data_IF_298326289187
#
_entry.id   IF_298326289187
#
_cell.length_a   1.000
_cell.length_b   1.000
_cell.length_c   1.000
_cell.angle_alpha   90.00
_cell.angle_beta   90.00
_cell.angle_gamma   90.00
#
_symmetry.space_group_name_H-M   'P 1'
#
loop_
_entity.id
_entity.type
_entity.pdbx_description
1 polymer ?
#
# COMPACT_ATOMS: atom_id res chain seq x y z
N UNK A 1 -13.02 15.82 5.94
CA UNK A 1 -11.76 15.88 6.31
C UNK A 1 -11.19 14.87 5.36
N UNK A 2 -11.67 13.34 5.67
CA UNK A 2 -10.64 12.80 4.84
C UNK A 2 -10.57 13.05 3.18
N UNK A 3 -11.55 14.04 2.39
CA UNK A 3 -11.44 14.55 0.87
C UNK A 3 -10.00 15.43 0.93
N UNK A 4 -10.10 16.38 2.34
CA UNK A 4 -9.19 17.06 1.98
C UNK A 4 -7.40 16.41 2.60
N UNK A 5 -7.37 15.62 3.31
CA UNK A 5 -6.08 14.99 3.37
C UNK A 5 -5.75 14.07 1.56
N UNK A 6 -6.67 13.59 0.96
CA UNK A 6 -6.19 13.00 -0.21
C UNK A 6 -5.90 14.16 -1.37
N UNK A 7 -6.74 15.10 -0.98
CA UNK A 7 -6.20 15.83 -2.18
C UNK A 7 -4.94 16.43 -2.28
N UNK A 8 -4.44 17.00 -0.62
CA UNK A 8 -3.44 17.31 -0.36
C UNK A 8 -2.40 16.10 -0.95
N UNK A 9 -2.19 14.87 -0.48
CA UNK A 9 -1.74 13.32 -0.35
C UNK A 9 -1.85 13.57 -2.25
N UNK A 10 -2.58 13.70 -2.98
CA UNK A 10 -2.47 13.46 -4.45
C UNK A 10 -1.29 14.63 -4.74
N UNK A 11 -1.60 15.98 -4.49
CA UNK A 11 -1.14 17.40 -4.36
C UNK A 11 0.99 16.80 -4.19
N UNK A 12 0.65 16.32 -2.87
CA UNK A 12 2.57 15.78 -2.67
C UNK A 12 3.03 14.95 -3.22
N UNK A 13 2.18 13.85 -4.44
CA UNK A 13 3.08 13.24 -5.31
C UNK A 13 3.58 13.94 -6.40
N UNK A 14 3.47 15.23 -6.57
CA UNK A 14 4.26 16.21 -7.67
C UNK A 14 5.74 16.81 -6.78
N UNK A 15 5.88 17.27 -5.88
CA UNK A 15 7.20 17.64 -5.24
C UNK A 15 8.09 16.38 -4.90
N UNK A 16 7.20 15.37 -4.36
CA UNK A 16 8.02 14.59 -4.14
C UNK A 16 8.54 13.57 -5.19
N UNK A 17 8.22 13.65 -6.40
CA UNK A 17 8.40 12.96 -7.67
C UNK A 17 9.49 13.86 -7.92
N UNK A 18 9.44 15.41 -7.96
CA UNK A 18 10.52 16.05 -8.06
C UNK A 18 11.57 15.82 -7.37
N UNK A 19 11.58 15.62 -6.39
CA UNK A 19 12.88 15.11 -5.00
C UNK A 19 13.19 14.00 -5.75
N UNK A 20 12.72 13.32 -6.71
CA UNK A 20 13.64 11.76 -6.55
C UNK A 20 13.89 12.29 -7.98
N UNK A 21 13.59 13.15 -8.90
CA UNK A 21 13.95 13.35 -10.25
C UNK A 21 15.62 13.99 -10.01
N UNK A 22 15.73 14.98 -8.99
CA UNK A 22 17.12 16.17 -8.76
C UNK A 22 17.88 14.90 -7.99
N UNK A 23 17.56 13.76 -7.94
CA UNK A 23 18.38 12.65 -7.19
C UNK A 23 18.65 13.29 -5.77
N UNK A 24 17.42 13.40 -4.93
CA UNK A 24 18.16 13.83 -3.52
C UNK A 24 17.43 12.97 -2.89
N UNK A 25 17.87 11.78 -2.64
CA UNK A 25 17.47 10.66 -2.23
C UNK A 25 17.09 10.90 -0.24
N UNK A 26 18.14 11.38 -0.06
CA UNK A 26 18.58 11.72 1.49
C UNK A 26 17.06 12.84 2.12
N UNK A 27 16.79 13.87 1.59
CA UNK A 27 15.82 15.17 1.68
C UNK A 27 14.51 14.28 1.67
N UNK A 28 14.21 12.94 0.58
CA UNK A 28 13.15 13.14 0.60
C UNK A 28 12.56 11.87 1.45
N UNK A 29 13.59 10.87 2.00
CA UNK A 29 13.81 9.79 2.97
C UNK A 29 13.45 10.44 4.56
N UNK A 30 14.57 11.89 4.48
CA UNK A 30 14.11 12.35 5.92
C UNK A 30 12.52 13.15 5.91
N UNK A 31 12.14 13.67 4.88
CA UNK A 31 10.50 13.98 5.30
C UNK A 31 10.15 13.11 5.48
N UNK A 32 10.02 12.22 4.52
CA UNK A 32 9.04 10.61 4.71
C UNK A 32 9.20 10.05 5.97
N UNK A 33 10.41 9.49 6.34
CA UNK A 33 10.40 9.72 8.16
C UNK A 33 9.89 10.65 9.60
N UNK A 34 10.49 12.06 9.40
CA UNK A 34 9.76 13.11 10.72
C UNK A 34 8.72 13.03 9.87
N UNK A 35 7.58 12.60 8.52
CA UNK A 35 6.16 12.41 8.95
C UNK A 35 5.32 11.24 9.49
N UNK A 36 6.19 10.14 9.67
CA UNK A 36 6.04 8.73 10.07
C UNK A 36 5.88 8.94 11.56
N UNK A 37 7.32 9.70 11.59
CA UNK A 37 7.42 9.58 13.63
C UNK A 37 5.96 10.61 13.87
N UNK A 38 6.55 11.89 13.31
CA UNK A 38 5.37 12.69 13.59
C UNK A 38 3.46 11.91 13.70
N UNK A 39 3.51 11.34 12.71
CA UNK A 39 2.00 10.88 12.97
C UNK A 39 2.12 9.96 13.95
N UNK A 40 3.03 9.09 14.40
CA UNK A 40 3.20 7.99 15.56
C UNK A 40 2.39 8.53 16.57
N UNK A 41 3.64 9.31 16.71
CA UNK A 41 3.45 10.63 18.13
C UNK A 41 2.00 11.34 17.99
N UNK A 42 1.62 11.73 16.86
CA UNK A 42 -0.11 12.70 17.05
C UNK A 42 -0.82 11.48 17.35
N UNK A 43 -0.38 10.16 16.94
CA UNK A 43 -1.94 9.52 17.02
C UNK A 43 -1.93 8.60 18.26
N UNK A 44 -0.63 8.33 19.20
CA UNK A 44 -0.33 8.53 20.58
C UNK A 44 -0.71 9.11 21.47
N UNK A 45 -0.86 10.48 21.35
CA UNK A 45 -0.76 12.13 22.23
C UNK A 45 -2.83 11.64 22.12
N UNK A 46 -3.37 11.85 21.21
CA UNK A 46 -4.86 11.45 20.67
C UNK A 46 -5.22 10.56 21.52
N UNK A 47 -4.77 9.60 21.30
CA UNK A 47 -5.75 7.99 21.58
C UNK A 47 -5.38 7.60 22.55
N UNK A 48 -4.13 8.45 23.70
CA UNK A 48 -3.32 7.85 24.82
C UNK A 48 -3.32 8.65 25.90
N UNK A 49 -2.59 9.29 25.60
CA UNK A 49 -2.21 10.66 26.17
C UNK A 49 -3.59 11.90 26.47
N UNK A 50 -4.12 12.00 25.39
CA UNK A 50 -5.67 12.52 25.81
C UNK A 50 -6.70 12.30 26.91
N UNK A 51 -7.33 10.86 26.52
CA UNK A 51 -8.04 10.22 27.32
C UNK A 51 -7.82 9.95 28.49
N UNK A 52 -6.02 9.68 29.12
CA UNK A 52 -5.83 9.51 30.44
C UNK A 52 -5.35 11.05 31.07
N UNK A 53 -5.57 12.07 30.11
CA UNK A 53 -5.25 13.94 30.34
C UNK A 53 -6.73 14.03 31.23
N UNK A 54 -7.71 13.88 30.14
CA UNK A 54 -9.10 13.88 30.48
C UNK A 54 -9.71 13.24 32.11
N UNK A 55 -9.43 12.16 31.90
CA UNK A 55 -9.59 11.67 33.22
C UNK A 55 -8.93 12.29 34.65
N UNK A 56 -7.56 12.88 34.57
CA UNK A 56 -6.87 13.01 35.28
C UNK A 56 -7.25 15.15 35.25
N UNK A 57 -6.99 15.51 34.40
CA UNK A 57 -6.86 16.71 34.45
C UNK A 57 -7.95 17.83 33.32
N UNK A 58 -9.19 17.11 33.96
CA UNK A 58 -10.13 18.07 32.63
C UNK A 58 -9.92 19.07 32.30
N UNK A 59 -9.44 20.18 32.87
CA UNK A 59 -9.84 21.92 32.60
C UNK A 59 -8.57 21.95 31.51
N UNK A 60 -7.66 21.02 31.16
CA UNK A 60 -6.83 21.20 30.34
C UNK A 60 -6.78 20.80 28.82
N UNK A 61 -7.39 20.07 28.59
CA UNK A 61 -7.75 18.77 27.59
C UNK A 61 -9.76 19.26 27.34
N UNK A 62 -10.51 19.57 27.89
CA UNK A 62 -12.06 20.04 27.36
C UNK A 62 -11.93 20.54 26.27
N UNK A 63 -11.28 21.25 26.05
CA UNK A 63 -11.47 22.62 25.09
C UNK A 63 -11.13 22.46 23.49
N UNK A 64 -10.11 21.40 23.24
CA UNK A 64 -10.08 20.63 22.29
C UNK A 64 -10.19 19.26 22.13
N UNK A 65 -10.24 18.51 23.14
CA UNK A 65 -10.56 16.98 23.05
C UNK A 65 -12.03 16.83 23.33
N UNK A 66 -12.86 15.82 22.60
CA UNK A 66 -14.14 15.24 22.25
C UNK A 66 -13.71 13.73 22.75
N UNK A 67 -14.12 13.47 23.88
CA UNK A 67 -14.25 10.93 23.88
C UNK A 67 -15.17 10.61 22.72
N UNK A 68 -16.23 11.61 22.33
CA UNK A 68 -17.19 10.74 21.31
C UNK A 68 -16.08 11.13 20.28
N UNK A 69 -15.01 11.41 19.82
CA UNK A 69 -14.57 11.55 18.52
C UNK A 69 -13.54 10.65 18.23
N UNK A 70 -12.98 9.94 19.25
CA UNK A 70 -12.06 8.67 19.09
C UNK A 70 -11.25 8.79 17.85
N UNK A 71 -12.01 7.40 16.89
CA UNK A 71 -11.53 7.19 15.75
C UNK A 71 -11.19 8.43 14.80
N UNK A 72 -11.69 9.99 15.04
CA UNK A 72 -11.65 10.64 14.49
C UNK A 72 -10.60 11.24 14.88
N UNK A 73 -9.75 11.18 15.55
CA UNK A 73 -8.40 12.00 15.48
C UNK A 73 -7.28 11.26 15.30
N UNK A 74 -7.72 10.41 14.43
CA UNK A 74 -6.68 9.58 13.38
C UNK A 74 -6.54 10.07 12.02
N UNK A 75 -7.73 10.85 11.52
CA UNK A 75 -7.63 11.81 10.84
C UNK A 75 -7.21 12.69 10.58
N UNK A 76 -7.27 13.44 11.94
CA UNK A 76 -6.94 14.42 12.29
C UNK A 76 -5.27 14.71 12.27
N UNK A 77 -4.59 13.38 13.14
CA UNK A 77 -3.30 13.15 12.93
C UNK A 77 -2.49 13.05 11.65
N UNK A 78 -3.53 12.45 10.95
CA UNK A 78 -3.21 12.64 9.32
C UNK A 78 -3.41 13.60 8.52
N UNK A 79 -3.90 14.89 8.35
CA UNK A 79 -4.42 15.88 8.14
C UNK A 79 -3.48 16.74 8.50
N UNK A 80 -3.11 16.85 10.36
CA UNK A 80 -1.62 17.65 10.22
C UNK A 80 -0.42 17.52 9.69
N UNK A 81 -0.10 15.94 9.70
CA UNK A 81 1.44 15.22 8.89
C UNK A 81 1.50 15.56 7.62
N UNK A 82 0.13 15.14 7.02
CA UNK A 82 0.01 16.02 5.12
C UNK A 82 0.10 17.54 5.19
N UNK A 83 -0.35 18.53 5.61
CA UNK A 83 0.35 19.80 6.33
C UNK A 83 1.39 19.69 6.57
N UNK A 84 2.33 19.30 7.52
CA UNK A 84 3.35 19.20 8.33
C UNK A 84 4.55 18.73 6.98
N UNK A 85 4.32 18.11 5.97
CA UNK A 85 4.74 17.38 4.46
C UNK A 85 4.83 18.25 3.52
N UNK A 86 4.09 19.22 3.20
CA UNK A 86 3.66 20.52 2.30
C UNK A 86 4.46 21.56 2.78
N UNK A 87 4.41 21.92 4.43
CA UNK A 87 5.60 22.70 4.90
C UNK A 87 6.55 22.34 4.34
N UNK A 88 7.38 21.43 4.61
CA UNK A 88 8.95 20.85 4.48
C UNK A 88 9.07 21.16 2.84
N UNK A 89 7.89 21.18 2.25
CA UNK A 89 8.22 20.94 0.86
C UNK A 89 8.32 22.24 0.21
N UNK A 90 7.39 23.60 0.46
CA UNK A 90 7.75 25.17 0.38
C UNK A 90 8.88 25.17 -0.40
N UNK A 91 9.77 24.79 0.60
CA UNK A 91 11.29 25.37 -0.36
C UNK A 91 11.21 24.97 -1.65
N UNK A 92 11.23 23.61 -1.91
CA UNK A 92 11.50 23.55 -3.26
C UNK A 92 10.08 23.99 -4.53
N UNK A 93 8.74 24.07 -3.85
CA UNK A 93 7.84 24.76 -4.53
C UNK A 93 8.30 26.26 -5.18
N UNK A 94 8.96 27.13 -4.37
CA UNK A 94 9.24 28.22 -4.32
C UNK A 94 10.45 28.46 -5.75
N UNK A 95 10.37 29.22 -6.82
CA UNK A 95 10.89 29.58 -8.18
C UNK A 95 10.84 28.94 -9.50
N UNK A 96 9.59 27.41 -8.98
CA UNK A 96 8.69 27.61 -10.10
C UNK A 96 8.05 28.68 -11.76
N UNK A 97 8.31 28.57 -12.20
CA UNK A 97 7.28 29.73 -13.07
C UNK A 97 6.00 28.40 -13.30
N UNK A 98 5.00 29.25 -12.44
CA UNK A 98 3.65 28.83 -12.75
C UNK A 98 2.89 28.41 -14.28
N UNK A 99 3.45 28.52 -14.81
CA UNK A 99 2.94 28.95 -16.94
C UNK A 99 2.27 27.02 -17.40
N UNK A 100 1.07 26.87 -17.11
CA UNK A 100 0.52 26.20 -17.53
C UNK A 100 0.78 26.00 -19.46
N UNK A 101 1.17 24.64 -20.04
CA UNK A 101 0.99 24.85 -21.18
C UNK A 101 0.57 23.71 -21.41
N UNK A 102 -0.88 23.95 -22.21
CA UNK A 102 -2.08 23.25 -22.26
C UNK A 102 -1.55 21.96 -23.21
N UNK A 103 -0.54 21.82 -24.13
CA UNK A 103 -0.34 21.24 -24.93
C UNK A 103 0.84 19.93 -24.38
N UNK A 104 1.69 20.38 -23.32
CA UNK A 104 2.22 19.50 -22.89
C UNK A 104 1.19 18.28 -21.88
N UNK A 105 0.32 19.51 -20.90
CA UNK A 105 -0.69 18.72 -20.00
C UNK A 105 -1.80 17.80 -20.83
N UNK A 106 -2.24 17.88 -21.76
CA UNK A 106 -2.47 17.61 -22.97
C UNK A 106 -1.60 15.69 -23.23
N UNK A 107 -0.86 15.95 -23.35
CA UNK A 107 0.13 14.65 -23.61
C UNK A 107 0.33 14.02 -22.68
N UNK A 108 0.20 14.61 -21.27
CA UNK A 108 0.32 13.82 -19.68
C UNK A 108 -0.64 13.25 -19.38
N UNK A 109 -1.71 14.24 -20.26
CA UNK A 109 -3.15 13.19 -19.12
C UNK A 109 -3.40 11.96 -19.74
N UNK A 110 -3.35 11.94 -21.55
CA UNK A 110 -3.49 11.25 -22.45
C UNK A 110 -2.47 9.97 -22.31
N UNK A 111 -1.25 10.33 -21.88
CA UNK A 111 -0.06 9.12 -21.20
C UNK A 111 -0.91 8.71 -19.93
N UNK A 112 -1.01 9.36 -18.87
CA UNK A 112 -1.49 9.23 -17.64
C UNK A 112 -3.17 8.11 -17.26
N UNK A 113 -3.76 8.50 -18.20
CA UNK A 113 -5.16 7.81 -18.20
C UNK A 113 -5.33 6.54 -18.05
N UNK A 114 -4.64 5.53 -19.62
CA UNK A 114 -4.13 4.10 -19.42
C UNK A 114 -3.66 3.78 -17.78
N UNK A 115 -2.72 4.11 -17.61
CA UNK A 115 -1.77 4.16 -15.95
C UNK A 115 -2.67 3.85 -14.92
N UNK A 116 -3.85 5.21 -15.24
CA UNK A 116 -5.13 5.57 -14.66
C UNK A 116 -5.83 4.28 -14.07
N UNK A 117 -6.23 3.68 -15.30
CA UNK A 117 -7.02 2.63 -15.05
C UNK A 117 -6.72 0.94 -14.97
N UNK A 118 -5.27 1.02 -15.24
CA UNK A 118 -4.60 -0.06 -14.36
C UNK A 118 -4.49 -0.10 -13.40
N UNK A 119 -3.95 0.97 -12.88
CA UNK A 119 -3.90 1.36 -11.38
C UNK A 119 -5.03 0.60 -10.27
N UNK A 120 -6.46 1.46 -10.78
CA UNK A 120 -8.00 1.35 -10.52
C UNK A 120 -8.28 -0.40 -10.38
N UNK A 121 -7.59 -0.79 -11.64
CA UNK A 121 -7.88 -2.53 -12.00
C UNK A 121 -7.14 -3.21 -10.44
N UNK A 122 -6.50 -2.67 -10.83
CA UNK A 122 -4.94 -3.44 -9.45
C UNK A 122 -5.65 -3.15 -8.11
N UNK A 123 -5.99 -1.87 -7.86
CA UNK A 123 -6.92 -1.96 -6.66
C UNK A 123 -8.16 -2.85 -6.37
N UNK A 124 -8.91 -2.50 -7.25
CA UNK A 124 -10.06 -3.66 -7.26
C UNK A 124 -9.96 -5.06 -6.91
N UNK A 125 -8.50 -5.86 -7.91
CA UNK A 125 -7.98 -6.96 -7.53
C UNK A 125 -7.78 -7.34 -6.20
N UNK A 126 -7.19 -6.20 -5.96
CA UNK A 126 -6.96 -6.48 -4.20
C UNK A 126 -7.64 -6.50 -2.90
N UNK A 127 -8.70 -5.68 -3.35
CA UNK A 127 -10.01 -4.92 -2.41
C UNK A 127 -11.18 -5.97 -2.75
N UNK A 128 -11.65 -6.47 -3.87
CA UNK A 128 -12.95 -6.64 -4.25
C UNK A 128 -13.79 -7.84 -3.02
N UNK A 129 -12.62 -8.63 -2.72
CA UNK A 129 -13.05 -9.48 -1.85
C UNK A 129 -13.57 -8.98 -0.64
N UNK A 130 -12.84 -7.98 -0.35
CA UNK A 130 -13.11 -7.53 1.19
C UNK A 130 -14.52 -6.90 1.00
N UNK A 131 -14.58 -6.05 -0.28
CA UNK A 131 -15.90 -5.46 -0.15
C UNK A 131 -17.09 -6.27 -0.07
N UNK A 132 -17.24 -7.51 -0.82
CA UNK A 132 -18.37 -8.44 -1.84
C UNK A 132 -18.17 -9.44 -0.27
N UNK A 133 -17.19 -9.53 0.59
CA UNK A 133 -17.55 -10.85 1.27
C UNK A 133 -18.55 -10.85 2.38
N UNK A 134 -18.45 -9.40 3.12
CA UNK A 134 -19.64 -9.08 4.32
C UNK A 134 -21.39 -9.39 3.13
N UNK A 135 -21.71 -9.03 2.28
CA UNK A 135 -22.71 -9.39 1.76
C UNK A 135 -23.27 -10.88 0.71
N UNK A 136 -22.30 -12.05 1.68
CA UNK A 136 -22.10 -12.73 1.43
C UNK A 136 -22.71 -13.78 1.98
N UNK A 137 -23.02 -13.61 3.73
CA UNK A 137 -24.09 -13.96 4.41
C UNK A 137 -24.82 -12.84 4.83
N UNK A 138 -26.10 -14.08 4.82
CA UNK A 138 -27.89 -13.77 5.42
C UNK A 138 -27.44 -12.75 6.68
N UNK A 139 -26.64 -12.66 7.61
CA UNK A 139 -26.33 -11.73 8.54
C UNK A 139 -25.04 -10.98 7.96
N UNK A 140 -25.55 -9.54 7.84
CA UNK A 140 -24.71 -8.12 7.61
C UNK A 140 -23.50 -8.55 8.69
N UNK A 141 -23.96 -8.95 10.13
CA UNK A 141 -22.89 -8.42 11.39
C UNK A 141 -21.94 -9.51 11.25
N UNK A 142 -22.52 -10.94 10.76
CA UNK A 142 -21.92 -11.79 11.09
C UNK A 142 -20.66 -11.50 9.54
N UNK A 143 -20.91 -11.21 9.01
CA UNK A 143 -20.25 -10.99 7.91
C UNK A 143 -18.89 -10.12 7.89
N UNK A 144 -19.18 -9.49 8.75
CA UNK A 144 -18.26 -8.21 9.03
C UNK A 144 -17.19 -8.48 10.37
N UNK A 145 -17.85 -9.44 11.04
CA UNK A 145 -16.81 -10.65 12.25
C UNK A 145 -16.21 -11.61 11.03
N UNK A 146 -16.78 -12.03 10.60
CA UNK A 146 -15.96 -13.16 9.46
C UNK A 146 -14.65 -12.07 8.82
N UNK A 147 -14.93 -11.32 8.28
CA UNK A 147 -14.19 -10.43 7.35
C UNK A 147 -13.06 -10.09 8.60
N UNK A 148 -13.06 -9.39 9.80
CA UNK A 148 -12.10 -9.40 10.48
C UNK A 148 -11.60 -10.92 10.98
N UNK A 149 -11.98 -11.77 11.09
CA UNK A 149 -11.16 -12.79 11.34
C UNK A 149 -10.26 -12.91 9.78
N UNK A 150 -11.17 -12.94 8.99
CA UNK A 150 -9.95 -12.95 7.72
C UNK A 150 -9.27 -11.73 7.18
N UNK A 151 -9.18 -10.54 8.24
CA UNK A 151 -8.50 -8.99 7.89
C UNK A 151 -7.17 -9.70 8.52
N UNK A 152 -7.25 -10.15 10.29
CA UNK A 152 -6.44 -10.89 10.70
C UNK A 152 -5.38 -11.81 10.51
N UNK A 153 -5.80 -12.50 9.29
CA UNK A 153 -4.73 -13.86 8.72
C UNK A 153 -4.16 -12.94 7.99
N UNK A 154 -4.76 -11.97 6.91
CA UNK A 154 -3.95 -11.25 6.04
C UNK A 154 -2.95 -9.94 6.50
N UNK A 155 -2.97 -9.82 7.83
CA UNK A 155 -2.03 -9.07 8.32
C UNK A 155 -0.61 -10.03 8.63
N UNK A 156 -1.09 -11.30 8.96
CA UNK A 156 0.50 -12.19 9.29
C UNK A 156 1.12 -12.29 7.83
N UNK A 157 0.27 -12.51 6.58
CA UNK A 157 0.48 -12.53 5.13
C UNK A 157 1.20 -11.88 4.61
N UNK A 158 0.74 -10.14 5.42
CA UNK A 158 1.56 -8.47 4.91
C UNK A 158 3.38 -9.33 4.87
N UNK A 159 3.54 -9.85 5.50
CA UNK A 159 5.41 -10.31 5.97
C UNK A 159 5.52 -10.64 4.58
N UNK A 160 4.58 -11.48 4.13
CA UNK A 160 5.26 -11.95 2.58
C UNK A 160 5.24 -10.76 1.36
N UNK A 161 3.71 -9.84 1.22
CA UNK A 161 3.50 -8.47 0.76
C UNK A 161 5.07 -7.79 0.92
N UNK A 162 5.49 -7.79 1.76
CA UNK A 162 6.55 -6.81 2.08
C UNK A 162 7.84 -7.33 1.44
N UNK A 163 7.80 -8.97 1.37
CA UNK A 163 8.80 -9.45 0.80
C UNK A 163 8.93 -8.94 -0.54
N UNK A 164 8.22 -9.39 -1.29
CA UNK A 164 7.70 -9.66 -2.61
C UNK A 164 8.20 -7.70 -2.95
N UNK A 165 7.55 -6.64 -2.18
CA UNK A 165 7.85 -5.16 -2.63
C UNK A 165 9.25 -4.67 -2.45
N UNK A 166 10.19 -5.36 -1.67
CA UNK A 166 11.38 -5.39 -1.33
C UNK A 166 12.35 -5.84 -2.48
N UNK A 167 12.00 -6.99 -2.93
CA UNK A 167 12.40 -8.00 -3.79
C UNK A 167 12.25 -7.18 -5.14
N UNK A 168 10.92 -6.60 -5.49
CA UNK A 168 10.78 -5.34 -6.49
C UNK A 168 10.95 -4.64 -6.61
N UNK A 169 11.52 -3.46 -5.43
CA UNK A 169 11.92 -2.44 -5.42
C UNK A 169 13.44 -2.23 -5.48
N UNK A 170 14.35 -3.59 -5.52
CA UNK A 170 15.60 -3.86 -6.05
C UNK A 170 15.74 -4.42 -7.07
N UNK A 171 14.85 -5.12 -7.73
CA UNK A 171 14.56 -5.81 -8.78
C UNK A 171 14.66 -4.71 -9.95
N UNK A 172 13.67 -3.96 -9.95
CA UNK A 172 13.22 -3.63 -11.16
C UNK A 172 14.31 -2.10 -11.82
N UNK A 173 15.74 -1.80 -10.64
CA UNK A 173 15.92 -1.07 -11.14
C UNK A 173 17.24 -1.65 -12.15
N UNK A 174 17.44 -3.04 -11.95
CA UNK A 174 18.61 -3.49 -12.40
C UNK A 174 18.00 -4.41 -13.39
N UNK A 175 16.37 -4.78 -13.58
CA UNK A 175 15.86 -5.18 -14.89
C UNK A 175 15.91 -3.89 -15.99
N UNK A 176 15.58 -2.72 -15.46
CA UNK A 176 15.29 -1.54 -16.62
C UNK A 176 17.08 -1.20 -16.89
N UNK A 177 18.39 -1.08 -15.86
CA UNK A 177 19.30 -0.57 -15.93
C UNK A 177 20.43 -1.47 -17.81
N UNK A 178 19.77 -3.21 -17.40
CA UNK A 178 20.54 -3.73 -18.70
C UNK A 178 19.58 -4.45 -19.72
N UNK A 179 18.47 -3.77 -19.87
CA UNK A 179 17.51 -3.57 -21.33
C UNK A 179 18.48 -3.90 -22.18
N UNK A 180 19.41 -2.96 -22.08
CA UNK A 180 20.73 -2.44 -23.77
C UNK A 180 21.57 -3.56 -24.12
N UNK A 181 21.81 -4.50 -22.99
CA UNK A 181 23.02 -5.25 -23.19
C UNK A 181 22.90 -6.58 -23.69
N UNK A 182 21.93 -6.81 -24.59
CA UNK A 182 21.08 -8.35 -25.19
C UNK A 182 20.64 -9.08 -24.56
N UNK A 183 20.75 -10.47 -25.22
CA UNK A 183 19.88 -11.65 -24.61
C UNK A 183 20.03 -11.68 -22.91
N UNK A 184 18.73 -10.96 -22.21
CA UNK A 184 18.81 -11.37 -20.73
C UNK A 184 18.11 -11.99 -20.05
N UNK A 185 17.66 -13.53 -21.01
CA UNK A 185 16.98 -14.30 -20.46
C UNK A 185 16.94 -15.20 -19.61
N UNK A 186 18.64 -15.49 -19.42
CA UNK A 186 18.69 -16.34 -18.68
C UNK A 186 19.30 -15.64 -16.76
N UNK A 187 19.04 -13.99 -17.28
CA UNK A 187 19.08 -13.24 -15.77
C UNK A 187 18.16 -13.06 -15.58
N UNK A 188 16.94 -13.02 -16.01
CA UNK A 188 15.50 -12.99 -15.44
C UNK A 188 15.15 -14.86 -15.00
N UNK A 189 15.39 -15.36 -15.68
CA UNK A 189 15.27 -16.92 -15.07
C UNK A 189 15.94 -16.96 -13.53
N UNK A 190 17.38 -16.78 -13.94
CA UNK A 190 17.72 -16.71 -12.02
C UNK A 190 16.98 -16.04 -11.08
N UNK A 191 16.37 -14.51 -11.83
CA UNK A 191 16.24 -13.83 -10.69
C UNK A 191 14.79 -14.54 -10.28
N UNK A 192 14.18 -15.52 -10.88
CA UNK A 192 12.94 -15.31 -10.71
C UNK A 192 12.75 -16.87 -9.93
N UNK A 193 14.24 -17.81 -9.84
CA UNK A 193 14.55 -18.64 -9.14
C UNK A 193 14.83 -18.14 -7.97
N UNK A 194 15.95 -17.31 -7.96
CA UNK A 194 16.37 -16.73 -6.49
C UNK A 194 15.04 -16.40 -5.93
N UNK A 195 13.96 -15.39 -6.18
CA UNK A 195 12.76 -15.05 -5.69
C UNK A 195 12.03 -15.95 -5.11
N UNK A 196 11.68 -17.21 -6.06
CA UNK A 196 10.94 -18.29 -5.56
C UNK A 196 11.58 -19.26 -4.23
N UNK A 197 12.90 -19.25 -4.49
CA UNK A 197 13.56 -19.48 -3.23
C UNK A 197 13.67 -19.46 -2.12
N UNK A 198 13.46 -17.72 -1.97
CA UNK A 198 13.30 -17.07 -1.07
C UNK A 198 11.89 -16.81 -0.40
N UNK A 199 10.87 -16.74 -1.40
CA UNK A 199 9.68 -17.11 -0.98
C UNK A 199 9.26 -18.16 -0.14
N UNK A 200 9.60 -19.21 -0.89
CA UNK A 200 9.23 -20.18 -0.20
C UNK A 200 10.12 -20.73 1.06
N UNK A 201 10.94 -19.89 1.28
CA UNK A 201 11.86 -19.76 2.97
C UNK A 201 10.79 -19.18 2.91
N UNK A 202 10.40 -18.09 3.10
CA UNK A 202 9.63 -17.06 4.22
C UNK A 202 8.25 -17.65 4.50
N UNK A 203 8.04 -18.30 2.93
CA UNK A 203 6.39 -19.23 3.68
C UNK A 203 7.07 -20.37 4.44
N UNK A 204 8.14 -21.30 4.51
CA UNK A 204 8.23 -21.87 5.85
C UNK A 204 8.54 -21.48 7.09
N UNK A 205 9.51 -20.39 7.31
CA UNK A 205 9.36 -19.74 8.26
C UNK A 205 8.11 -19.40 9.14
N UNK A 206 7.10 -18.51 7.94
CA UNK A 206 6.10 -18.08 8.42
C UNK A 206 5.10 -19.32 8.89
N UNK A 207 5.29 -20.50 8.64
CA UNK A 207 4.35 -21.52 8.58
C UNK A 207 4.63 -21.87 10.19
N UNK A 208 6.07 -22.50 10.13
CA UNK A 208 6.44 -22.90 11.44
C UNK A 208 6.58 -22.13 12.62
N UNK A 209 6.83 -20.77 12.32
CA UNK A 209 6.62 -19.63 13.89
C UNK A 209 5.41 -19.13 14.05
N UNK A 210 4.10 -20.28 13.54
CA UNK A 210 2.36 -19.41 13.12
C UNK A 210 2.18 -19.52 14.54
N UNK A 211 2.22 -20.11 15.77
CA UNK A 211 2.38 -20.22 16.95
C UNK A 211 2.62 -19.32 17.66
N UNK A 212 3.91 -18.77 17.56
CA UNK A 212 4.53 -17.44 17.88
C UNK A 212 3.07 -16.24 17.70
N UNK A 213 3.18 -16.76 16.00
CA UNK A 213 2.79 -15.40 15.57
C UNK A 213 1.23 -14.83 15.89
N UNK A 214 0.89 -15.94 16.30
CA UNK A 214 -1.04 -16.09 16.57
C UNK A 214 -0.91 -15.32 18.09
N UNK A 215 -0.01 -15.08 18.62
CA UNK A 215 0.16 -13.96 20.13
C UNK A 215 -0.12 -12.31 19.37
N UNK A 216 0.36 -12.20 18.04
CA UNK A 216 0.40 -10.75 17.65
C UNK A 216 -1.14 -10.47 17.31
N UNK A 217 -1.90 -11.43 17.30
CA UNK A 217 -3.46 -11.38 17.18
C UNK A 217 -4.50 -11.68 18.57
N UNK A 218 -5.20 -10.66 18.84
CA UNK A 218 -6.11 -11.07 19.84
C UNK A 218 -6.98 -12.32 19.53
N UNK A 219 -7.27 -13.08 20.45
CA UNK A 219 -7.63 -14.39 20.71
C UNK A 219 -8.70 -15.12 20.02
N UNK A 220 -10.31 -14.21 19.90
CA UNK A 220 -10.99 -14.21 19.15
C UNK A 220 -10.44 -14.01 17.52
N UNK A 221 -9.35 -14.07 17.11
CA UNK A 221 -9.22 -14.11 15.31
C UNK A 221 -8.27 -15.42 15.25
N UNK A 222 -8.26 -16.20 15.93
CA UNK A 222 -7.06 -17.11 15.94
C UNK A 222 -8.30 -17.95 14.94
N UNK A 223 -9.22 -18.21 14.66
CA UNK A 223 -10.36 -18.88 14.00
C UNK A 223 -9.06 -19.11 12.43
N UNK A 224 -8.90 -17.65 12.18
CA UNK A 224 -8.37 -16.88 10.49
C UNK A 224 -6.94 -17.33 10.06
N UNK A 225 -6.53 -18.02 11.40
CA UNK A 225 -4.63 -18.60 10.91
C UNK A 225 -5.01 -19.73 10.12
N UNK A 226 -5.94 -20.54 10.45
CA UNK A 226 -5.88 -22.02 9.20
C UNK A 226 -5.90 -21.53 7.39
N UNK A 227 -6.34 -19.94 7.48
CA UNK A 227 -6.28 -19.04 6.23
C UNK A 227 -4.85 -18.69 5.47
N UNK A 228 -4.22 -18.41 6.33
CA UNK A 228 -2.56 -18.29 6.35
C UNK A 228 -2.26 -18.30 5.58
N UNK A 229 -1.56 -19.56 5.67
CA UNK A 229 -1.37 -20.50 4.63
C UNK A 229 -1.68 -20.34 2.90
N UNK A 230 -2.67 -20.07 2.84
CA UNK A 230 -3.94 -19.66 1.66
C UNK A 230 -3.39 -18.34 1.02
N UNK A 231 -3.60 -17.30 1.88
CA UNK A 231 -3.20 -16.38 1.67
C UNK A 231 -1.58 -15.71 1.38
N UNK A 232 -0.75 -16.57 2.16
CA UNK A 232 0.52 -16.34 2.20
C UNK A 232 1.01 -16.77 0.29
N UNK A 233 0.37 -18.22 0.21
CA UNK A 233 0.86 -18.83 -1.09
C UNK A 233 -0.28 -18.18 -2.37
N UNK A 234 -1.08 -17.14 -2.12
CA UNK A 234 -1.67 -16.36 -3.44
C UNK A 234 -0.54 -14.93 -3.31
N UNK A 235 0.06 -14.24 -2.62
CA UNK A 235 0.88 -13.29 -2.38
C UNK A 235 2.44 -13.45 -3.07
N UNK A 236 2.96 -15.04 -2.69
CA UNK A 236 3.63 -16.21 -3.59
C UNK A 236 3.08 -15.72 -5.23
N UNK A 237 2.35 -16.39 -5.75
CA UNK A 237 1.56 -16.33 -6.80
C UNK A 237 1.25 -14.60 -7.66
N UNK A 238 1.11 -13.99 -6.83
CA UNK A 238 1.06 -12.58 -7.06
C UNK A 238 2.81 -11.89 -7.31
N UNK A 239 3.55 -12.40 -6.18
CA UNK A 239 5.24 -12.18 -6.80
C UNK A 239 5.31 -12.88 -8.18
N UNK A 240 5.25 -13.98 -8.31
CA UNK A 240 5.50 -14.53 -9.80
C UNK A 240 5.30 -13.61 -10.87
N UNK A 241 3.58 -13.58 -10.45
CA UNK A 241 3.26 -12.50 -11.70
C UNK A 241 3.58 -10.75 -11.96
N UNK A 242 4.16 -10.46 -10.76
CA UNK A 242 5.24 -9.21 -10.61
C UNK A 242 6.41 -9.49 -11.47
N UNK A 243 7.28 -10.55 -11.20
CA UNK A 243 8.33 -10.65 -11.76
C UNK A 243 8.04 -10.57 -13.88
N UNK A 244 6.86 -11.79 -14.49
CA UNK A 244 6.41 -11.94 -15.53
C UNK A 244 5.73 -10.48 -15.77
N UNK A 245 5.88 -9.67 -15.55
CA UNK A 245 4.79 -8.47 -16.12
C UNK A 245 6.37 -7.23 -16.37
N UNK A 246 6.97 -7.36 -16.16
CA UNK A 246 8.62 -7.33 -16.61
C UNK A 246 8.85 -7.68 -18.21
N UNK A 247 8.14 -8.59 -18.90
CA UNK A 247 8.63 -8.66 -20.08
C UNK A 247 7.85 -7.99 -20.53
N UNK A 248 6.30 -7.49 -20.53
CA UNK A 248 5.69 -6.71 -21.69
C UNK A 248 5.87 -5.48 -21.28
N UNK A 249 7.14 -4.91 -20.32
CA UNK A 249 7.09 -3.50 -20.00
C UNK A 249 8.33 -3.50 -21.01
N UNK A 250 9.24 -4.42 -20.83
CA UNK A 250 10.45 -3.82 -21.38
C UNK A 250 10.31 -4.47 -22.94
N UNK A 251 9.09 -4.74 -23.35
CA UNK A 251 8.79 -4.73 -24.87
C UNK A 251 7.96 -3.46 -25.37
N UNK A 252 7.83 -2.37 -24.47
CA UNK A 252 6.86 -1.27 -24.79
C UNK A 252 5.50 -2.25 -24.94
N UNK A 253 4.77 -3.05 -25.21
CA UNK A 253 3.55 -3.61 -24.93
C UNK A 253 3.01 -4.04 -23.78
N UNK A 254 2.80 -2.52 -23.16
CA UNK A 254 1.67 -2.42 -21.53
C UNK A 254 0.37 -3.52 -21.73
N UNK A 255 -0.08 -2.87 -23.17
CA UNK A 255 -1.30 -3.53 -23.39
C UNK A 255 -1.98 -4.62 -22.48
N UNK A 256 -1.03 -5.98 -22.39
CA UNK A 256 -0.71 -7.12 -22.20
C UNK A 256 -0.81 -6.92 -20.50
N UNK A 257 -0.71 -6.27 -20.17
CA UNK A 257 -0.92 -6.30 -18.43
C UNK A 257 -2.31 -5.44 -18.24
N UNK A 258 -3.10 -4.72 -18.84
CA UNK A 258 -3.96 -4.35 -18.82
C UNK A 258 -5.14 -5.53 -19.43
N UNK A 259 -5.16 -6.46 -20.34
CA UNK A 259 -5.53 -7.56 -20.64
C UNK A 259 -5.88 -8.53 -19.55
N UNK A 260 -4.84 -9.21 -19.11
CA UNK A 260 -4.31 -9.79 -18.36
C UNK A 260 -4.94 -9.42 -16.54
N UNK A 261 -5.11 -8.35 -16.38
CA UNK A 261 -5.35 -7.73 -14.87
C UNK A 261 -7.04 -7.72 -15.35
N UNK A 262 -7.43 -7.57 -15.97
CA UNK A 262 -9.06 -7.25 -16.46
C UNK A 262 -9.70 -8.80 -16.77
N UNK A 263 -8.95 -9.59 -16.96
CA UNK A 263 -9.20 -11.16 -17.37
C UNK A 263 -9.31 -11.39 -15.77
N UNK A 264 -8.16 -11.29 -15.14
CA UNK A 264 -8.06 -11.61 -13.76
C UNK A 264 -9.19 -10.86 -12.72
N UNK A 265 -9.99 -9.39 -12.38
CA UNK A 265 -10.48 -8.73 -12.20
C UNK A 265 -11.92 -9.80 -12.29
N UNK A 266 -11.82 -9.93 -13.69
CA UNK A 266 -13.36 -10.76 -14.03
C UNK A 266 -13.39 -12.13 -13.42
N UNK A 267 -12.45 -12.70 -13.63
CA UNK A 267 -12.11 -14.66 -12.48
C UNK A 267 -12.51 -14.05 -10.79
N UNK A 268 -11.64 -12.90 -10.46
CA UNK A 268 -11.59 -12.89 -9.00
C UNK A 268 -12.92 -12.69 -8.68
N UNK A 269 -13.91 -11.52 -9.27
CA UNK A 269 -15.05 -11.51 -9.57
C UNK A 269 -16.21 -12.45 -9.46
N UNK A 270 -16.38 -13.25 -10.44
CA UNK A 270 -16.83 -14.39 -10.63
C UNK A 270 -16.65 -15.30 -9.48
N UNK A 271 -16.10 -15.99 -9.08
CA UNK A 271 -15.41 -16.67 -8.04
C UNK A 271 -15.70 -16.34 -6.77
N UNK A 272 -16.37 -14.81 -6.43
CA UNK A 272 -16.36 -14.70 -5.25
C UNK A 272 -18.20 -14.35 -5.17
N UNK A 273 -18.56 -14.77 -6.47
CA UNK A 273 -20.07 -14.58 -6.28
C UNK A 273 -20.38 -15.45 -6.32
N UNK A 274 -20.08 -16.60 -6.88
CA UNK A 274 -20.38 -18.45 -6.76
C UNK A 274 -19.85 -19.15 -5.68
#
# INVERSE_FOLDING_TARGET
MMIIVMALDAFLCIPFAYLRFKKRPIKFVAIKFVSIIANIVLNLFFLLLCPWLHEHFPAWVDWFYNPTYLVGYIFVSNLITTCLQLFCLIPELRGFAYRVDKQLLKRMLIYSFPILIFGLVGILNQTVDKIIYPFLFADRQEGLVQLGIYGAATKIAMVMAMFTQAFRYAYEPFVFGKQKEGDNRRMYAQAMKYFLIFAMFAFLVVMFYLDLLRYMVAPDYWAGLSVVAIVIGAEIFKGIYFNLSFWYKLIDETRWGAYFSIVGCVIIVGMNVM
#
